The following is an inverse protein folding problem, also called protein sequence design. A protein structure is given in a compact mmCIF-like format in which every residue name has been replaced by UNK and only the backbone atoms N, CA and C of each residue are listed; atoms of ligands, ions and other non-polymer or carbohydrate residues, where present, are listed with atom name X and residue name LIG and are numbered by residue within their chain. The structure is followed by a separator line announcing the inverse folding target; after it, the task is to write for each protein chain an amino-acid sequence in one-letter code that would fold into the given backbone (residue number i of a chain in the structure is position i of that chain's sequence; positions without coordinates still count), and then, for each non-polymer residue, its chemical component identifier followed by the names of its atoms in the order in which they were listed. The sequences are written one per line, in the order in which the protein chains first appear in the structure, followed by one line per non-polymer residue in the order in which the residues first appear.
data_IF_559401724946
#
_entry.id   IF_559401724946
#
_cell.length_a   1.000
_cell.length_b   1.000
_cell.length_c   1.000
_cell.angle_alpha   90.00
_cell.angle_beta   90.00
_cell.angle_gamma   90.00
#
_symmetry.space_group_name_H-M   'P 1'
#
loop_
_entity.id
_entity.type
_entity.pdbx_description
1 polymer ?
#
# COMPACT_ATOMS: atom_id res chain seq x y z
N UNK A 1 -34.33 18.35 -6.54
CA UNK A 1 -32.56 17.96 -7.45
C UNK A 1 -31.96 17.69 -6.17
N UNK A 2 -31.82 16.10 -5.30
CA UNK A 2 -31.15 15.78 -4.06
C UNK A 2 -30.08 15.05 -5.43
N UNK A 3 -28.76 15.63 -4.99
CA UNK A 3 -27.64 15.02 -6.09
C UNK A 3 -26.75 14.40 -4.93
N UNK A 4 -27.16 13.08 -5.44
CA UNK A 4 -26.59 12.14 -4.46
C UNK A 4 -24.91 11.65 -5.05
N UNK A 5 -24.20 12.28 -4.54
CA UNK A 5 -22.26 12.31 -4.80
C UNK A 5 -22.26 11.23 -4.37
N UNK A 6 -22.34 9.91 -4.85
CA UNK A 6 -21.39 9.01 -5.14
C UNK A 6 -19.87 9.77 -4.81
N UNK A 7 -19.11 10.30 -4.45
CA UNK A 7 -17.60 10.21 -4.03
C UNK A 7 -17.21 8.75 -3.54
N UNK A 8 -16.92 8.42 -4.49
CA UNK A 8 -16.40 6.68 -4.48
C UNK A 8 -15.23 7.05 -3.14
N UNK A 9 -15.61 6.49 -2.03
CA UNK A 9 -14.54 6.01 -1.24
C UNK A 9 -14.35 4.34 -1.35
N UNK A 10 -13.97 4.48 -2.67
CA UNK A 10 -13.51 3.49 -3.42
C UNK A 10 -12.06 3.35 -2.82
N UNK A 11 -12.10 2.36 -2.19
CA UNK A 11 -10.21 2.15 -1.60
C UNK A 11 -9.51 2.27 -2.95
N UNK A 12 -8.52 3.02 -2.54
CA UNK A 12 -7.54 2.40 -3.96
C UNK A 12 -7.03 1.10 -4.00
N UNK A 13 -7.59 0.49 -4.72
CA UNK A 13 -7.17 -0.47 -4.71
C UNK A 13 -5.95 -1.04 -5.72
N UNK A 14 -4.85 -1.64 -5.07
CA UNK A 14 -3.45 -1.94 -5.67
C UNK A 14 -3.11 -3.28 -5.54
N UNK A 15 -2.36 -3.66 -6.34
CA UNK A 15 -1.41 -5.16 -6.25
C UNK A 15 0.03 -4.85 -5.72
N UNK A 16 0.72 -5.69 -4.99
CA UNK A 16 2.11 -5.87 -5.10
C UNK A 16 2.66 -6.13 -6.25
N UNK A 17 3.50 -5.91 -6.98
CA UNK A 17 4.49 -6.17 -8.46
C UNK A 17 5.42 -5.94 -8.51
N UNK A 18 6.36 -7.03 -8.84
CA UNK A 18 7.71 -6.70 -8.91
C UNK A 18 8.60 -6.86 -7.90
N UNK A 19 8.65 -7.86 -7.03
CA UNK A 19 9.37 -8.03 -6.00
C UNK A 19 10.44 -9.35 -6.36
N UNK A 20 9.93 -10.11 -7.20
CA UNK A 20 10.63 -11.20 -7.85
C UNK A 20 10.68 -12.30 -7.00
N UNK A 21 11.04 -13.80 -7.58
CA UNK A 21 10.55 -14.83 -7.05
C UNK A 21 10.51 -15.38 -5.77
N UNK A 22 10.40 -15.43 -5.06
CA UNK A 22 10.51 -15.70 -3.49
C UNK A 22 10.35 -14.66 -2.80
N UNK A 23 11.02 -13.51 -3.23
CA UNK A 23 11.21 -12.16 -2.23
C UNK A 23 9.73 -11.94 -1.21
N UNK A 24 9.39 -10.93 -0.77
CA UNK A 24 8.41 -10.20 -0.01
C UNK A 24 8.18 -8.58 0.07
N UNK A 25 7.88 -7.94 -0.48
CA UNK A 25 7.62 -6.44 0.09
C UNK A 25 6.93 -5.93 0.83
N UNK A 26 8.05 -5.70 1.99
CA UNK A 26 8.03 -5.23 3.46
C UNK A 26 6.96 -4.13 4.17
N UNK A 27 6.12 -4.46 4.68
CA UNK A 27 5.25 -3.70 4.80
C UNK A 27 5.78 -3.06 6.39
N UNK A 28 5.76 -1.92 6.42
CA UNK A 28 6.81 -0.74 7.34
C UNK A 28 5.54 0.10 8.36
N UNK A 29 6.05 0.22 9.36
CA UNK A 29 5.35 0.74 10.71
C UNK A 29 4.88 2.34 10.12
N UNK A 30 6.25 2.96 9.71
CA UNK A 30 6.12 3.95 8.84
C UNK A 30 6.84 4.25 7.82
N UNK A 31 6.93 5.59 6.79
CA UNK A 31 7.42 5.75 5.54
C UNK A 31 8.95 5.78 5.56
N UNK A 32 9.62 4.74 5.55
CA UNK A 32 10.81 4.72 5.43
C UNK A 32 11.65 3.54 5.76
N UNK A 33 12.91 3.41 5.22
CA UNK A 33 13.89 2.02 5.62
C UNK A 33 14.03 1.74 7.39
N UNK A 34 14.09 3.08 7.96
CA UNK A 34 14.42 3.01 9.40
C UNK A 34 13.45 2.15 10.40
N UNK A 35 11.92 2.09 9.77
CA UNK A 35 10.60 1.64 10.21
C UNK A 35 10.92 0.41 10.74
N UNK A 36 10.62 -0.14 11.54
CA UNK A 36 10.33 -1.62 11.51
C UNK A 36 9.42 -2.23 11.04
N UNK A 37 9.31 -3.77 9.90
CA UNK A 37 8.58 -4.62 9.61
C UNK A 37 8.09 -4.92 10.68
N UNK A 38 6.49 -5.06 9.74
CA UNK A 38 5.41 -5.11 10.41
C UNK A 38 5.14 -7.24 9.82
N UNK A 39 5.36 -7.06 8.49
CA UNK A 39 5.49 -8.49 7.54
C UNK A 39 5.71 -8.50 6.67
N UNK A 40 6.21 -9.75 6.13
CA UNK A 40 6.26 -9.51 4.63
C UNK A 40 4.96 -9.77 3.47
N UNK A 41 4.69 -9.02 2.10
CA UNK A 41 3.81 -9.17 1.49
C UNK A 41 4.63 -9.92 -0.12
N UNK A 42 3.25 -11.25 -0.16
CA UNK A 42 3.99 -11.47 -1.56
C UNK A 42 3.76 -10.93 -2.79
N UNK A 43 3.96 -11.45 -4.27
CA UNK A 43 3.72 -10.91 -4.90
C UNK A 43 1.99 -10.59 -5.23
N UNK A 44 1.66 -9.88 -5.97
CA UNK A 44 -0.54 -10.15 -6.11
C UNK A 44 -1.12 -9.69 -5.10
N UNK A 45 -0.17 -9.60 -4.05
CA UNK A 45 -1.02 -9.04 -2.36
C UNK A 45 -1.92 -7.94 -2.81
N UNK A 46 -3.19 -8.17 -3.02
CA UNK A 46 -4.30 -7.23 -2.87
C UNK A 46 -4.18 -5.84 -1.55
N UNK A 47 -4.15 -4.92 -1.85
CA UNK A 47 -3.97 -3.85 -1.22
C UNK A 47 -4.79 -2.59 -1.11
N UNK A 48 -5.58 -2.02 -0.30
CA UNK A 48 -5.91 -0.52 -0.32
C UNK A 48 -5.26 0.11 0.17
N UNK A 49 -4.17 1.12 -1.29
CA UNK A 49 -3.71 2.65 -0.99
C UNK A 49 -4.69 3.88 -0.08
N UNK A 50 -3.90 4.01 0.27
CA UNK A 50 -4.56 5.66 0.51
C UNK A 50 -3.34 6.78 0.71
N UNK A 51 -3.51 7.33 1.84
CA UNK A 51 -2.48 8.40 1.47
C UNK A 51 -0.92 8.31 1.29
N UNK A 52 -0.34 8.87 0.53
CA UNK A 52 1.46 8.55 0.24
C UNK A 52 2.15 9.95 0.60
N UNK A 53 3.40 9.72 1.10
CA UNK A 53 4.34 10.73 1.57
C UNK A 53 5.90 10.28 1.21
N UNK A 54 6.17 11.91 0.09
CA UNK A 54 7.73 10.92 0.14
C UNK A 54 9.06 11.52 0.76
N UNK A 55 9.45 10.39 1.58
CA UNK A 55 10.68 10.60 2.48
C UNK A 55 12.10 10.15 2.10
N UNK A 56 12.80 11.27 2.08
CA UNK A 56 14.20 11.04 2.24
C UNK A 56 14.27 10.44 0.00
N UNK A 57 13.43 11.04 -0.65
CA UNK A 57 13.64 11.55 -1.91
C UNK A 57 12.49 9.82 -2.39
N UNK A 58 12.23 8.79 -1.33
CA UNK A 58 11.52 7.80 -1.85
C UNK A 58 10.17 8.03 -1.67
N UNK A 59 9.04 7.27 -2.70
CA UNK A 59 7.68 7.68 -2.00
C UNK A 59 6.74 6.36 -1.60
N UNK A 60 6.69 6.34 0.10
CA UNK A 60 6.13 5.90 0.74
C UNK A 60 4.36 5.95 0.50
N UNK A 61 3.93 4.14 0.08
CA UNK A 61 2.49 5.03 0.80
C UNK A 61 1.43 4.13 1.92
N UNK A 62 1.01 4.68 2.64
CA UNK A 62 0.15 3.89 3.31
C UNK A 62 -0.88 2.89 3.07
N UNK A 63 -0.96 2.14 3.58
CA UNK A 63 -1.81 0.80 2.87
C UNK A 63 -2.40 -0.03 3.81
N UNK A 64 -3.80 -0.66 3.54
CA UNK A 64 -3.99 -1.89 4.57
C UNK A 64 -4.18 -2.64 3.71
N UNK A 65 -4.24 -3.95 3.97
CA UNK A 65 -4.68 -5.43 3.28
C UNK A 65 -5.85 -5.91 3.28
N UNK A 66 -6.53 -5.61 1.54
CA UNK A 66 -7.66 -6.08 1.21
C UNK A 66 -8.56 -6.76 2.51
N UNK A 67 -7.64 -8.23 2.38
CA UNK A 67 -8.49 -9.32 3.43
C UNK A 67 -8.16 -9.20 4.94
N UNK A 68 -7.41 -8.58 5.40
CA UNK A 68 -7.31 -7.76 6.32
C UNK A 68 -6.89 -6.35 6.80
N UNK A 69 -8.33 -5.58 6.85
CA UNK A 69 -8.38 -4.19 6.93
C UNK A 69 -7.69 -3.59 7.96
N UNK A 70 -7.65 -4.32 9.26
CA UNK A 70 -6.66 -3.84 10.42
C UNK A 70 -5.43 -3.99 10.20
N UNK A 71 -5.00 -4.39 9.15
CA UNK A 71 -3.05 -4.60 9.40
C UNK A 71 -3.08 -3.62 8.31
N UNK A 72 -2.33 -2.69 8.68
CA UNK A 72 -2.18 -1.38 7.76
C UNK A 72 -0.43 -0.93 8.47
N UNK A 73 0.31 -0.42 7.33
CA UNK A 73 1.34 0.50 7.19
C UNK A 73 1.64 0.77 5.94
N UNK A 74 3.14 1.03 5.94
CA UNK A 74 3.66 1.69 4.68
C UNK A 74 4.42 1.03 3.70
N UNK A 75 4.43 1.33 2.19
CA UNK A 75 4.95 0.03 1.80
C UNK A 75 5.90 1.14 0.05
N UNK A 76 6.93 0.85 -0.17
CA UNK A 76 7.14 1.83 -1.31
C UNK A 76 6.25 1.77 -2.25
N UNK A 77 5.84 2.83 -2.89
CA UNK A 77 5.23 2.83 -3.98
C UNK A 77 5.77 2.16 -5.40
N UNK A 78 7.24 2.09 -5.29
CA UNK A 78 7.80 1.40 -6.83
C UNK A 78 7.61 -0.40 -6.45
N UNK A 79 7.14 -0.71 -5.84
CA UNK A 79 6.34 -2.24 -5.99
C UNK A 79 5.04 -2.09 -6.04
N UNK A 80 4.04 -0.98 -6.22
CA UNK A 80 2.18 -0.78 -6.30
C UNK A 80 2.37 -1.07 -7.68
N UNK A 81 1.63 -1.79 -8.38
CA UNK A 81 0.85 -1.56 -9.96
C UNK A 81 0.33 -0.05 -9.55
N UNK A 82 0.95 0.28 -11.10
CA UNK A 82 0.76 1.52 -11.11
C UNK A 82 -0.97 1.29 -11.71
N UNK A 83 -2.11 2.50 -11.47
CA UNK A 83 -3.33 2.41 -11.72
C UNK A 83 -4.04 2.57 -13.75
#
# INVERSE_FOLDING_TARGET
MLVSSCSNFAADRTLVVGTGPDELLKLRAGPGLGFRIVLGLPEGTSLNRRDCVTEIGQLWCRVSLTAAPQITGYVSADYLSAR
#
